data_IF_303904789583
#
_entry.id   IF_303904789583
#
_cell.length_a   1.000
_cell.length_b   1.000
_cell.length_c   1.000
_cell.angle_alpha   90.00
_cell.angle_beta   90.00
_cell.angle_gamma   90.00
#
_symmetry.space_group_name_H-M   'P 1'
#
loop_
_entity.id
_entity.type
_entity.pdbx_description
1 polymer ?
#
# COMPACT_ATOMS: atom_id res chain seq x y z
N UNK A 1 -4.35 4.58 3.19
CA UNK A 1 -3.17 4.86 2.39
C UNK A 1 -3.41 5.74 2.01
N UNK A 2 -2.70 7.12 1.69
CA UNK A 2 -2.64 7.93 0.80
C UNK A 2 -1.54 7.74 -0.46
N UNK A 3 -1.61 7.68 -1.89
CA UNK A 3 -1.06 7.29 -3.06
C UNK A 3 -1.65 8.08 -3.93
N UNK A 4 -0.85 8.37 -5.07
CA UNK A 4 -1.42 8.65 -6.56
C UNK A 4 -0.48 7.88 -7.42
N UNK A 5 -0.40 8.62 -8.31
CA UNK A 5 0.23 8.30 -9.80
C UNK A 5 1.50 9.39 -9.62
N UNK A 6 2.93 8.54 -10.34
CA UNK A 6 4.20 9.06 -10.44
C UNK A 6 4.05 10.09 -11.44
N UNK A 7 4.92 11.48 -11.14
CA UNK A 7 4.90 12.50 -11.56
C UNK A 7 6.36 12.56 -12.16
N UNK A 8 6.70 13.33 -13.64
CA UNK A 8 7.89 13.37 -13.65
C UNK A 8 8.90 13.98 -12.60
N UNK A 9 8.53 14.71 -11.78
CA UNK A 9 9.57 15.06 -10.49
C UNK A 9 9.81 13.93 -9.73
N UNK A 10 9.45 12.88 -9.92
CA UNK A 10 9.57 11.47 -8.84
C UNK A 10 10.83 10.99 -9.90
N UNK A 11 10.92 10.86 -10.91
CA UNK A 11 11.63 10.66 -11.74
C UNK A 11 13.44 11.44 -11.95
N UNK A 12 13.20 12.24 -11.26
CA UNK A 12 14.51 13.58 -11.65
C UNK A 12 15.95 13.10 -10.55
N UNK A 13 16.75 12.94 -11.56
CA UNK A 13 18.23 12.88 -11.14
C UNK A 13 18.95 13.68 -10.32
N UNK A 14 17.44 14.57 -9.99
CA UNK A 14 18.64 15.44 -8.60
C UNK A 14 18.53 14.75 -7.37
N UNK A 15 17.17 13.74 -7.42
CA UNK A 15 16.59 13.29 -6.23
C UNK A 15 18.48 12.42 -5.33
N UNK A 16 19.34 11.57 -6.34
CA UNK A 16 19.98 10.73 -5.74
C UNK A 16 21.44 11.70 -5.64
N UNK A 17 21.43 13.23 -6.51
CA UNK A 17 22.40 14.02 -5.61
C UNK A 17 21.90 14.79 -4.47
N UNK A 18 20.37 15.15 -4.13
CA UNK A 18 19.94 15.61 -2.99
C UNK A 18 20.49 15.15 -1.96
N UNK A 19 19.97 13.41 -1.67
CA UNK A 19 20.13 12.76 -0.66
C UNK A 19 21.28 12.48 0.03
N UNK A 20 21.43 12.61 1.30
CA UNK A 20 22.34 12.58 2.07
C UNK A 20 23.15 10.96 1.62
N UNK A 21 24.93 11.33 1.60
CA UNK A 21 25.63 10.55 1.12
C UNK A 21 25.45 9.05 2.20
N UNK A 22 24.97 9.26 3.40
CA UNK A 22 24.71 8.26 4.18
C UNK A 22 23.95 6.89 3.91
N UNK A 23 22.40 7.82 2.69
CA UNK A 23 21.60 6.93 2.14
C UNK A 23 22.33 6.20 0.81
N UNK A 24 22.30 4.72 1.35
CA UNK A 24 22.92 3.44 0.17
C UNK A 24 21.80 3.70 -0.98
N UNK A 25 22.17 4.31 -1.68
CA UNK A 25 20.69 4.71 -2.70
C UNK A 25 20.94 3.45 -4.00
N UNK A 26 22.08 2.89 -3.89
CA UNK A 26 21.96 1.49 -4.69
C UNK A 26 21.70 0.62 -4.40
N UNK A 27 20.85 0.39 -3.36
CA UNK A 27 19.78 -0.60 -2.77
C UNK A 27 18.57 -0.52 -3.80
N UNK A 28 18.49 0.71 -3.80
CA UNK A 28 17.25 1.48 -4.72
C UNK A 28 16.94 0.87 -6.31
N UNK A 29 18.13 0.41 -6.83
CA UNK A 29 18.13 -0.01 -8.30
C UNK A 29 18.07 -1.58 -8.25
N UNK A 30 18.06 -2.29 -7.27
CA UNK A 30 17.17 -3.45 -7.08
C UNK A 30 15.87 -3.47 -7.45
N UNK A 31 15.31 -4.70 -8.47
CA UNK A 31 13.86 -4.66 -9.15
C UNK A 31 13.41 -5.40 -8.37
N UNK A 32 13.13 -5.45 -7.00
CA UNK A 32 12.76 -6.19 -6.40
C UNK A 32 11.04 -6.14 -6.42
N UNK A 33 10.17 -5.29 -7.26
CA UNK A 33 9.07 -5.35 -7.60
C UNK A 33 8.80 -5.92 -9.11
N UNK A 34 7.44 -6.00 -9.73
CA UNK A 34 7.61 -6.44 -11.39
C UNK A 34 7.35 -5.27 -11.59
N UNK A 35 6.66 -3.93 -11.24
CA UNK A 35 6.91 -2.53 -11.54
C UNK A 35 7.64 -1.58 -12.00
N UNK A 36 8.59 -2.17 -10.85
CA UNK A 36 10.04 -1.36 -11.24
C UNK A 36 10.85 -1.67 -12.58
N UNK A 37 10.52 -2.49 -12.95
CA UNK A 37 11.15 -3.15 -14.96
C UNK A 37 10.44 -1.97 -15.79
N UNK A 38 9.13 -1.44 -15.45
CA UNK A 38 8.67 -0.94 -16.15
C UNK A 38 9.05 0.92 -16.67
N UNK A 39 10.41 0.93 -15.70
CA UNK A 39 10.98 2.14 -14.82
C UNK A 39 12.40 2.18 -16.09
N UNK A 40 12.56 3.20 -16.81
CA UNK A 40 13.52 3.94 -17.11
C UNK A 40 14.32 4.52 -16.23
N UNK A 41 14.81 4.45 -15.27
CA UNK A 41 15.61 4.75 -13.87
C UNK A 41 16.33 4.11 -13.70
N UNK A 42 18.11 4.59 -13.21
CA UNK A 42 18.95 3.66 -12.32
C UNK A 42 18.27 3.01 -11.29
N UNK A 43 17.43 4.08 -10.23
CA UNK A 43 16.98 4.01 -8.90
C UNK A 43 15.54 3.60 -9.23
N UNK A 44 14.63 2.25 -9.72
CA UNK A 44 13.37 2.64 -9.94
C UNK A 44 12.62 2.81 -8.34
N UNK A 45 13.16 1.82 -7.52
CA UNK A 45 12.34 1.14 -6.00
C UNK A 45 12.54 3.21 -5.34
N UNK A 46 13.66 3.97 -5.95
CA UNK A 46 13.62 5.09 -5.28
C UNK A 46 12.15 6.29 -5.58
N UNK A 47 11.92 5.95 -7.07
CA UNK A 47 10.84 6.69 -7.52
C UNK A 47 9.69 6.80 -6.97
N UNK A 48 9.58 5.24 -7.03
CA UNK A 48 8.00 4.90 -6.22
C UNK A 48 8.00 5.18 -4.58
N UNK A 49 9.28 5.21 -4.00
CA UNK A 49 8.96 6.05 -2.79
C UNK A 49 8.96 7.17 -2.64
N UNK A 50 9.90 8.47 -3.55
CA UNK A 50 9.81 9.46 -3.82
C UNK A 50 7.96 10.17 -3.76
N UNK A 51 7.47 8.98 -4.81
CA UNK A 51 5.99 9.54 -4.78
C UNK A 51 5.06 9.04 -4.04
N UNK A 52 4.96 8.14 -3.57
CA UNK A 52 4.93 7.61 -2.24
C UNK A 52 4.61 8.34 -0.89
N UNK A 53 5.52 9.31 -0.81
CA UNK A 53 5.78 10.11 0.46
C UNK A 53 5.19 11.57 -0.22
N UNK A 54 5.56 11.81 -1.62
CA UNK A 54 4.81 12.91 -2.19
C UNK A 54 3.57 13.00 -2.65
N UNK A 55 2.56 11.94 -2.36
CA UNK A 55 1.23 12.09 -2.73
C UNK A 55 0.62 11.63 -1.44
N UNK A 56 1.76 11.28 -0.12
CA UNK A 56 1.02 10.87 1.09
C UNK A 56 1.05 12.52 1.61
N UNK A 57 1.71 13.28 1.57
CA UNK A 57 2.10 14.87 1.85
C UNK A 57 0.77 15.48 1.25
N UNK A 58 0.42 15.66 0.09
CA UNK A 58 -0.54 16.40 -0.57
C UNK A 58 -1.90 15.64 0.21
N UNK A 59 -2.18 14.79 0.04
CA UNK A 59 -3.55 14.42 0.26
C UNK A 59 -3.13 14.63 1.94
N UNK A 60 -2.55 14.51 3.02
CA UNK A 60 -3.12 14.46 4.12
C UNK A 60 -2.10 15.24 4.94
N UNK A 61 -0.91 15.67 4.79
CA UNK A 61 -0.02 16.93 5.15
C UNK A 61 1.02 15.82 6.25
N UNK A 62 0.98 14.85 5.99
CA UNK A 62 1.84 13.88 6.73
C UNK A 62 3.30 13.78 6.11
N UNK A 63 4.26 14.46 6.47
CA UNK A 63 5.35 14.59 6.01
C UNK A 63 6.81 13.20 6.45
N UNK A 64 6.78 12.32 5.61
CA UNK A 64 8.15 11.46 5.83
C UNK A 64 8.98 11.88 5.13
N UNK A 65 9.91 12.71 6.03
CA UNK A 65 11.26 13.19 6.27
C UNK A 65 11.46 13.45 7.44
N UNK A 66 13.36 13.29 7.17
CA UNK A 66 14.25 13.84 8.48
C UNK A 66 15.20 14.84 7.89
N UNK A 67 15.24 15.89 9.29
CA UNK A 67 16.12 16.84 9.03
C UNK A 67 17.94 16.82 8.75
N UNK A 68 18.28 17.68 7.70
CA UNK A 68 19.44 17.66 7.13
C UNK A 68 20.23 17.92 8.23
N UNK A 69 20.42 18.76 8.86
CA UNK A 69 21.02 19.20 10.24
C UNK A 69 20.97 18.61 11.32
N UNK A 70 20.04 17.77 11.74
CA UNK A 70 19.87 17.14 13.34
C UNK A 70 20.43 15.89 12.74
N UNK A 71 21.73 15.28 12.94
CA UNK A 71 22.80 14.27 12.69
C UNK A 71 22.34 13.30 13.46
N UNK A 72 21.60 13.17 13.89
CA UNK A 72 21.34 11.56 15.67
C UNK A 72 19.85 10.89 15.38
N UNK A 73 19.29 10.62 14.21
CA UNK A 73 17.93 10.04 14.23
C UNK A 73 18.22 9.40 12.95
N UNK A 74 17.92 8.13 13.13
CA UNK A 74 17.94 6.63 12.09
C UNK A 74 16.40 6.64 11.73
N UNK A 75 15.67 7.27 12.26
CA UNK A 75 14.25 7.11 11.97
C UNK A 75 13.60 8.45 11.61
N UNK A 76 12.80 8.29 10.81
CA UNK A 76 11.57 9.83 10.62
C UNK A 76 11.44 10.89 11.91
N UNK A 77 12.64 11.66 11.57
CA UNK A 77 12.04 12.96 13.00
C UNK A 77 11.18 13.40 12.66
N UNK A 78 10.03 13.78 13.55
CA UNK A 78 8.69 14.60 13.46
C UNK A 78 9.26 15.92 13.13
N UNK A 79 9.46 16.90 11.75
CA UNK A 79 9.75 18.16 11.51
C UNK A 79 8.30 18.69 12.32
N UNK A 80 8.68 19.69 12.80
CA UNK A 80 7.48 20.64 13.95
C UNK A 80 7.04 21.70 12.57
N UNK A 81 6.52 21.92 11.35
CA UNK A 81 6.56 22.32 10.72
C UNK A 81 4.43 22.71 11.48
N UNK A 82 4.57 24.17 10.94
CA UNK A 82 3.51 25.00 11.08
C UNK A 82 2.79 24.52 10.15
N UNK A 83 0.96 24.06 10.85
CA UNK A 83 -0.13 23.97 9.85
C UNK A 83 -0.09 24.98 8.61
N UNK A 84 0.18 26.38 8.73
CA UNK A 84 0.26 27.26 7.81
C UNK A 84 1.50 27.14 6.59
N UNK A 85 2.59 26.73 6.93
CA UNK A 85 3.93 26.52 5.80
C UNK A 85 3.42 24.78 5.19
N UNK A 86 2.39 23.87 5.96
CA UNK A 86 1.80 22.39 5.44
C UNK A 86 0.79 22.99 4.28
N UNK A 87 -0.09 24.02 4.59
CA UNK A 87 -0.97 23.72 3.92
C UNK A 87 -0.12 24.66 2.72
N UNK A 88 0.51 25.72 2.71
CA UNK A 88 1.19 26.39 1.77
C UNK A 88 1.79 25.72 0.61
N UNK A 89 2.40 24.85 1.23
CA UNK A 89 3.31 23.66 0.15
C UNK A 89 2.41 22.53 -0.77
N UNK A 90 1.64 22.48 0.64
CA UNK A 90 0.60 20.94 -0.14
C UNK A 90 0.19 21.27 -1.35
N UNK A 91 -0.57 22.90 -1.20
CA UNK A 91 -1.33 23.54 -2.69
C UNK A 91 -0.53 24.09 -3.38
N UNK A 92 1.27 24.16 -3.56
CA UNK A 92 1.96 24.76 -4.37
C UNK A 92 2.36 23.17 -5.08
N UNK A 93 2.31 22.18 -4.10
CA UNK A 93 2.95 21.00 -4.70
C UNK A 93 1.52 19.97 -5.82
N UNK A 94 0.31 20.37 -4.98
CA UNK A 94 -0.92 19.79 -5.97
C UNK A 94 -0.97 20.45 -7.33
N UNK A 95 -0.38 21.66 -7.36
CA UNK A 95 -0.55 22.32 -8.89
C UNK A 95 0.75 22.23 -9.35
N UNK A 96 2.15 21.73 -8.95
CA UNK A 96 3.12 21.38 -9.70
C UNK A 96 3.60 20.74 -8.45
N UNK A 97 4.06 19.43 -9.29
CA UNK A 97 4.48 18.58 -8.21
C UNK A 97 6.20 18.33 -7.95
N UNK A 98 6.93 19.31 -9.10
CA UNK A 98 8.55 19.74 -9.03
C UNK A 98 8.54 20.23 -7.81
N UNK A 99 7.65 21.29 -7.20
CA UNK A 99 7.86 22.13 -5.79
C UNK A 99 8.20 21.15 -4.37
N UNK A 100 8.10 19.42 -4.59
CA UNK A 100 8.45 19.01 -4.08
C UNK A 100 9.69 19.08 -3.60
N UNK A 101 10.32 18.52 -4.64
CA UNK A 101 12.05 19.03 -4.18
C UNK A 101 12.39 20.62 -3.61
N UNK A 102 11.94 21.45 -4.30
CA UNK A 102 11.80 22.91 -4.00
C UNK A 102 11.51 23.16 -2.26
N UNK A 103 10.42 22.40 -1.85
CA UNK A 103 10.25 22.35 -0.33
C UNK A 103 10.94 21.85 0.28
N UNK A 104 11.40 20.57 -0.15
CA UNK A 104 12.41 19.88 0.91
C UNK A 104 14.09 20.41 0.88
N UNK A 105 14.19 21.30 -0.52
CA UNK A 105 15.89 22.31 -0.43
C UNK A 105 15.16 23.03 0.80
N UNK A 106 14.13 24.42 0.68
CA UNK A 106 13.80 25.45 1.51
C UNK A 106 13.80 25.12 3.02
N UNK A 107 13.25 24.36 3.23
CA UNK A 107 12.74 23.49 4.33
C UNK A 107 13.90 22.86 4.92
N UNK A 108 14.96 22.65 4.11
CA UNK A 108 16.43 21.74 4.71
C UNK A 108 16.21 20.11 4.94
N UNK A 109 15.70 19.22 4.30
CA UNK A 109 14.68 18.40 4.52
C UNK A 109 15.09 17.21 3.53
N UNK A 110 15.46 15.64 4.38
CA UNK A 110 15.52 14.78 3.11
C UNK A 110 14.00 13.95 2.92
N UNK A 111 13.51 13.24 2.08
CA UNK A 111 12.52 12.14 2.19
C UNK A 111 12.85 11.00 2.66
N UNK A 112 12.17 10.36 4.00
CA UNK A 112 12.82 9.24 4.46
C UNK A 112 12.74 8.17 3.82
N UNK A 113 13.11 8.22 2.78
CA UNK A 113 12.73 6.72 1.70
C UNK A 113 13.29 5.93 1.82
N UNK A 114 14.18 5.40 3.24
CA UNK A 114 14.82 4.17 4.07
C UNK A 114 13.65 3.71 4.82
N UNK A 115 12.96 4.72 4.77
CA UNK A 115 11.70 4.14 6.30
C UNK A 115 10.69 3.67 5.45
N UNK A 116 10.19 3.07 4.13
CA UNK A 116 9.15 3.00 3.41
C UNK A 116 9.72 1.52 2.96
N UNK A 117 9.06 0.18 3.68
CA UNK A 117 9.53 -0.74 3.39
C UNK A 117 8.43 -1.28 2.00
N UNK A 118 8.82 -2.04 1.21
CA UNK A 118 7.98 -2.48 0.23
C UNK A 118 7.18 -3.85 1.09
N UNK A 119 5.61 -3.57 0.25
CA UNK A 119 4.91 -4.67 1.26
C UNK A 119 4.15 -5.73 0.43
N UNK A 120 3.68 -4.55 -0.57
CA UNK A 120 3.03 -5.95 -2.25
C UNK A 120 3.03 -5.21 -3.31
N UNK A 121 2.83 -5.20 -4.37
CA UNK A 121 2.60 -4.96 -5.67
C UNK A 121 1.16 -5.53 -6.05
N UNK A 122 0.24 -4.90 -6.41
CA UNK A 122 -1.28 -4.95 -6.94
C UNK A 122 -1.77 -4.37 -8.02
N UNK A 123 -2.03 -5.32 -9.02
CA UNK A 123 -2.49 -4.96 -10.53
C UNK A 123 -4.38 -5.21 -10.04
N UNK A 124 -4.65 -4.14 -10.85
CA UNK A 124 -6.16 -4.05 -10.89
C UNK A 124 -6.89 -4.74 -11.64
N UNK A 125 -7.52 -6.26 -11.09
CA UNK A 125 -8.65 -6.75 -12.14
C UNK A 125 -9.45 -6.28 -13.21
N UNK A 126 -9.60 -7.12 -14.31
CA UNK A 126 -10.15 -6.87 -15.32
C UNK A 126 -11.60 -6.19 -15.35
N UNK A 127 -11.88 -5.92 -14.26
CA UNK A 127 -13.51 -5.83 -14.01
C UNK A 127 -12.92 -4.13 -13.76
N UNK A 128 -12.05 -3.56 -13.17
CA UNK A 128 -12.13 -2.22 -12.96
C UNK A 128 -12.18 -1.28 -14.59
N UNK A 129 -12.69 -0.28 -13.99
CA UNK A 129 -13.00 0.61 -15.41
C UNK A 129 -11.21 1.12 -15.95
N UNK A 130 -10.65 1.74 -14.96
CA UNK A 130 -9.20 2.15 -15.14
C UNK A 130 -8.37 1.05 -14.02
N UNK A 131 -6.95 0.50 -14.93
CA UNK A 131 -6.36 -0.36 -14.20
C UNK A 131 -5.24 0.34 -13.66
N UNK A 132 -4.99 0.11 -12.45
CA UNK A 132 -3.85 0.69 -12.01
C UNK A 132 -2.77 -0.77 -11.89
N UNK A 133 -1.10 -0.29 -12.16
CA UNK A 133 -0.17 -1.35 -11.30
C UNK A 133 0.04 -0.42 -9.98
N UNK A 134 -0.08 -1.13 -8.54
CA UNK A 134 0.12 0.02 -7.60
C UNK A 134 1.48 -0.92 -7.14
N UNK A 135 2.15 -0.73 -6.07
CA UNK A 135 2.91 -0.97 -5.24
C UNK A 135 2.67 -0.28 -3.56
N UNK A 136 2.88 -0.90 -3.12
CA UNK A 136 2.10 -0.05 -1.26
C UNK A 136 3.32 -0.52 -0.53
N UNK A 137 3.55 0.53 0.13
CA UNK A 137 4.88 0.58 0.85
C UNK A 137 3.79 0.80 2.71
N UNK A 138 4.58 0.16 3.52
CA UNK A 138 4.76 0.10 5.07
C UNK A 138 5.68 1.18 5.27
N UNK A 139 5.25 2.38 6.31
CA UNK A 139 5.99 3.21 6.85
C UNK A 139 5.60 3.07 8.52
N UNK A 140 6.64 3.34 9.11
CA UNK A 140 6.04 3.55 10.96
C UNK A 140 6.76 4.47 11.31
N UNK A 141 5.58 5.40 11.75
CA UNK A 141 5.74 6.48 12.58
C UNK A 141 5.92 6.37 14.37
N UNK A 142 6.54 7.23 15.00
CA UNK A 142 6.69 7.19 16.22
C UNK A 142 5.64 7.45 16.70
N UNK A 143 5.12 6.66 17.98
CA UNK A 143 3.86 7.24 18.87
C UNK A 143 3.64 8.80 19.37
N UNK A 144 4.75 9.53 19.25
CA UNK A 144 4.99 11.11 19.64
C UNK A 144 3.79 12.23 18.26
N UNK A 145 3.75 11.24 17.40
CA UNK A 145 2.80 11.75 15.60
C UNK A 145 2.05 12.41 16.33
N UNK A 146 1.87 13.76 16.11
CA UNK A 146 0.05 14.07 16.20
C UNK A 146 -1.15 13.45 15.37
N UNK A 147 -2.03 12.98 16.10
CA UNK A 147 -2.88 12.36 15.68
C UNK A 147 -4.18 13.26 14.83
N UNK A 148 -3.82 14.67 14.97
CA UNK A 148 -4.56 15.92 13.68
C UNK A 148 -3.71 16.02 12.42
N UNK A 149 -3.92 14.82 11.15
CA UNK A 149 -3.65 14.92 10.05
C UNK A 149 -4.33 16.18 9.34
N UNK A 150 -3.70 16.77 9.00
CA UNK A 150 -4.45 17.95 7.68
C UNK A 150 -5.19 17.40 6.90
N UNK A 151 -6.67 17.64 6.91
CA UNK A 151 -7.53 17.03 5.41
C UNK A 151 -7.70 17.95 4.50
N UNK A 152 -7.71 17.32 3.38
CA UNK A 152 -7.96 18.73 2.51
C UNK A 152 -9.67 18.82 2.00
N UNK A 153 -10.24 20.12 2.02
CA UNK A 153 -11.56 19.84 1.90
C UNK A 153 -12.21 19.48 0.31
N UNK A 154 -11.26 18.64 -0.20
CA UNK A 154 -11.43 18.76 -1.77
C UNK A 154 -11.72 17.38 -2.19
N UNK A 155 -10.49 16.17 -2.04
CA UNK A 155 -10.34 14.78 -1.88
C UNK A 155 -10.49 14.07 -0.53
N UNK A 156 -9.94 14.53 0.45
CA UNK A 156 -9.98 13.61 1.93
C UNK A 156 -10.76 14.08 2.70
N UNK A 157 -11.58 13.69 2.58
CA UNK A 157 -12.82 14.69 3.94
C UNK A 157 -12.42 14.34 5.63
N UNK A 158 -11.62 13.50 5.74
CA UNK A 158 -11.15 13.28 6.79
C UNK A 158 -10.41 11.93 6.84
N UNK A 159 -9.06 11.73 7.92
CA UNK A 159 -8.52 10.91 7.99
C UNK A 159 -8.34 10.51 9.61
N UNK A 160 -8.36 9.09 9.59
CA UNK A 160 -8.30 8.20 11.29
C UNK A 160 -6.87 7.65 11.09
N UNK A 161 -6.42 7.23 12.45
CA UNK A 161 -5.92 6.42 12.96
C UNK A 161 -6.59 5.12 13.68
N UNK A 162 -6.88 3.94 12.45
CA UNK A 162 -7.42 2.83 13.07
C UNK A 162 -6.41 1.49 12.73
N UNK A 163 -7.12 0.68 13.83
CA UNK A 163 -6.28 -0.75 13.73
C UNK A 163 -7.05 -1.12 12.72
N UNK A 164 -6.09 -2.33 12.07
CA UNK A 164 -7.01 -2.89 10.64
C UNK A 164 -8.33 -3.58 10.79
N UNK A 165 -8.16 -4.25 12.13
CA UNK A 165 -9.63 -4.98 12.05
C UNK A 165 -10.78 -4.23 12.30
N UNK A 166 -10.74 -2.67 13.40
CA UNK A 166 -11.51 -2.32 13.36
C UNK A 166 -12.10 -1.22 11.96
N UNK A 167 -11.22 -0.89 11.29
CA UNK A 167 -11.22 -0.29 9.80
C UNK A 167 -12.11 -1.59 9.13
N UNK A 168 -11.94 -2.78 9.22
CA UNK A 168 -12.35 -3.99 8.33
C UNK A 168 -13.87 -3.74 9.11
N UNK A 169 -14.33 -3.50 9.90
CA UNK A 169 -15.32 -3.57 10.94
C UNK A 169 -16.15 -2.81 10.29
N UNK A 170 -15.48 -1.13 10.56
CA UNK A 170 -15.89 -0.24 9.87
C UNK A 170 -16.53 0.12 8.79
N UNK A 171 -15.73 -0.98 8.01
CA UNK A 171 -16.03 -1.31 6.04
C UNK A 171 -17.71 -2.11 6.06
N UNK A 172 -17.34 -3.19 6.52
CA UNK A 172 -18.83 -3.86 7.05
C UNK A 172 -20.15 -3.05 7.53
N UNK A 173 -20.17 -2.37 8.60
CA UNK A 173 -20.85 -1.29 8.71
C UNK A 173 -21.19 -0.19 8.42
N UNK A 174 -20.57 -0.15 7.12
CA UNK A 174 -21.04 1.15 6.14
C UNK A 174 -20.11 2.66 6.25
N UNK A 175 -19.52 2.69 7.46
CA UNK A 175 -18.98 3.46 8.01
C UNK A 175 -17.55 4.11 7.08
N UNK A 176 -16.90 3.15 6.64
CA UNK A 176 -16.05 3.53 5.40
C UNK A 176 -16.17 2.73 4.60
N UNK A 177 -15.90 3.21 3.02
CA UNK A 177 -15.76 2.82 1.93
C UNK A 177 -13.93 2.40 1.48
N UNK A 178 -13.77 0.95 0.90
CA UNK A 178 -12.58 0.94 0.85
C UNK A 178 -12.39 0.23 -0.62
N UNK A 179 -11.36 0.18 -1.37
CA UNK A 179 -11.47 -0.35 -2.62
C UNK A 179 -11.22 -2.23 -2.40
N UNK A 180 -11.21 -2.80 -3.12
CA UNK A 180 -10.64 -4.47 -2.93
C UNK A 180 -9.21 -4.11 -2.55
N UNK A 181 -8.36 -3.99 -2.88
CA UNK A 181 -7.01 -3.96 -2.70
C UNK A 181 -6.67 -3.46 -1.29
N UNK A 182 -7.16 -2.76 -0.74
CA UNK A 182 -7.14 -1.98 0.39
C UNK A 182 -8.08 -2.64 1.89
N UNK A 183 -8.84 -3.43 1.21
CA UNK A 183 -9.51 -4.73 2.23
C UNK A 183 -8.62 -5.69 2.38
N UNK A 184 -8.36 -6.01 1.13
CA UNK A 184 -7.03 -7.14 1.15
C UNK A 184 -5.95 -6.92 2.46
N UNK A 185 -5.44 -6.01 1.86
CA UNK A 185 -4.18 -5.40 2.56
C UNK A 185 -4.63 -5.37 3.90
N UNK A 186 -5.80 -4.50 4.61
CA UNK A 186 -6.33 -4.53 6.08
C UNK A 186 -6.53 -6.10 6.58
N UNK A 187 -6.89 -6.72 5.62
CA UNK A 187 -6.97 -8.32 6.54
C UNK A 187 -5.34 -8.94 6.54
N UNK A 188 -4.68 -8.61 5.43
CA UNK A 188 -3.25 -8.98 5.65
C UNK A 188 -2.73 -8.73 6.91
N UNK A 189 -2.75 -7.54 7.11
CA UNK A 189 -2.22 -6.73 7.98
C UNK A 189 -2.70 -6.87 9.49
N UNK A 190 -4.06 -7.73 9.51
CA UNK A 190 -4.33 -8.01 11.13
C UNK A 190 -3.86 -9.43 11.23
N UNK A 191 -3.16 -9.77 10.21
CA UNK A 191 -2.10 -11.10 10.66
C UNK A 191 -1.23 -11.09 12.19
N UNK A 192 -1.03 -9.37 12.38
CA UNK A 192 -0.42 -9.01 12.68
C UNK A 192 -0.82 -8.31 14.12
N UNK A 193 -0.12 -9.04 15.35
CA UNK A 193 -0.97 -8.55 16.49
C UNK A 193 0.22 -7.39 17.26
N UNK A 194 1.15 -7.70 17.12
CA UNK A 194 2.29 -6.05 17.49
C UNK A 194 2.91 -5.87 16.21
N UNK A 195 2.99 -4.33 16.64
CA UNK A 195 4.05 -3.27 15.39
C UNK A 195 5.39 -4.52 15.03
N UNK A 196 5.96 -4.64 16.22
CA UNK A 196 7.07 -5.20 16.35
C UNK A 196 7.11 -6.40 15.53
N UNK A 197 6.11 -7.16 15.61
CA UNK A 197 6.56 -8.59 14.78
C UNK A 197 6.27 -8.06 13.40
N UNK A 198 5.33 -7.19 12.93
CA UNK A 198 5.44 -6.21 11.09
C UNK A 198 6.92 -6.05 11.30
N UNK A 199 7.20 -5.51 11.99
CA UNK A 199 8.65 -4.77 11.75
C UNK A 199 9.62 -5.58 11.65
N UNK A 200 9.65 -6.79 12.32
CA UNK A 200 10.43 -7.83 12.35
C UNK A 200 10.55 -8.64 10.91
N UNK A 201 9.14 -9.26 10.68
CA UNK A 201 8.60 -9.43 8.97
C UNK A 201 9.41 -8.61 7.93
N UNK A 202 8.87 -7.13 7.98
CA UNK A 202 9.64 -6.15 6.85
C UNK A 202 11.14 -5.84 7.17
N UNK A 203 11.74 -6.09 7.98
CA UNK A 203 13.62 -6.09 8.20
C UNK A 203 13.64 -7.55 7.08
N UNK A 204 13.31 -8.63 7.83
CA UNK A 204 13.56 -10.06 7.19
C UNK A 204 13.64 -9.94 5.18
N UNK A 205 12.08 -9.51 5.10
CA UNK A 205 11.77 -9.18 3.89
C UNK A 205 12.85 -8.26 2.79
N UNK A 206 12.96 -7.43 3.45
CA UNK A 206 14.02 -6.45 2.69
C UNK A 206 15.41 -6.55 2.88
N UNK A 207 15.82 -7.14 4.11
CA UNK A 207 17.16 -7.36 4.17
C UNK A 207 17.44 -9.23 3.28
N UNK A 208 16.73 -9.69 2.54
CA UNK A 208 17.25 -10.86 1.91
C UNK A 208 16.60 -10.01 0.25
N UNK A 209 17.66 -10.18 -0.29
CA UNK A 209 18.43 -10.13 -1.63
C UNK A 209 17.69 -10.91 -2.57
N UNK A 210 17.10 -12.27 -2.27
CA UNK A 210 16.27 -13.35 -3.04
C UNK A 210 14.97 -12.72 -2.62
N UNK A 211 14.44 -12.11 -1.95
CA UNK A 211 12.71 -11.83 -1.97
C UNK A 211 12.03 -10.80 -3.13
N UNK A 212 11.24 -11.29 -3.57
CA UNK A 212 10.53 -10.82 -4.38
C UNK A 212 9.31 -10.31 -4.11
N UNK A 213 8.89 -9.08 -4.60
CA UNK A 213 7.66 -8.99 -4.43
C UNK A 213 6.32 -9.29 -5.28
N UNK A 214 5.99 -10.30 -5.50
CA UNK A 214 4.85 -10.78 -6.31
C UNK A 214 3.67 -9.70 -6.80
N UNK A 215 3.63 -9.50 -8.07
CA UNK A 215 2.68 -8.58 -8.38
C UNK A 215 1.42 -9.74 -8.16
N UNK A 216 0.84 -9.17 -7.08
CA UNK A 216 -0.65 -9.62 -6.95
C UNK A 216 -1.62 -9.35 -8.25
N UNK A 217 -2.39 -10.24 -8.84
CA UNK A 217 -3.25 -10.08 -9.56
C UNK A 217 -4.51 -10.87 -9.40
N UNK A 218 -5.75 -9.69 -9.24
CA UNK A 218 -7.40 -10.76 -9.36
C UNK A 218 -7.81 -11.08 -10.10
N UNK A 219 -7.78 -12.19 -10.36
CA UNK A 219 -9.08 -12.76 -11.56
C UNK A 219 -10.79 -13.03 -10.73
N UNK A 220 -11.42 -12.22 -11.88
CA UNK A 220 -12.39 -12.12 -11.57
C UNK A 220 -13.61 -13.25 -12.15
N UNK A 221 -14.23 -13.65 -11.53
CA UNK A 221 -15.38 -14.73 -11.70
C UNK A 221 -16.87 -13.90 -11.56
N UNK A 222 -17.27 -13.79 -12.45
CA UNK A 222 -18.91 -13.42 -12.34
C UNK A 222 -19.74 -14.43 -12.13
N UNK A 223 -20.45 -14.86 -11.33
CA UNK A 223 -21.38 -16.36 -10.82
C UNK A 223 -22.72 -15.42 -10.65
N UNK A 224 -24.08 -16.35 -10.67
CA UNK A 224 -25.27 -15.72 -10.56
C UNK A 224 -25.51 -14.75 -9.59
N UNK A 225 -25.70 -14.95 -8.54
CA UNK A 225 -25.54 -14.77 -7.01
C UNK A 225 -24.30 -13.73 -6.29
N UNK A 226 -23.22 -13.85 -7.24
CA UNK A 226 -21.94 -13.06 -6.71
C UNK A 226 -21.17 -12.44 -7.71
N UNK A 227 -20.12 -12.10 -7.71
CA UNK A 227 -18.93 -11.55 -7.90
C UNK A 227 -17.56 -11.73 -7.25
N UNK A 228 -16.93 -13.11 -7.77
CA UNK A 228 -15.37 -13.41 -6.93
C UNK A 228 -14.19 -13.28 -7.26
N UNK A 229 -13.68 -12.62 -6.69
CA UNK A 229 -11.78 -12.35 -7.26
C UNK A 229 -10.99 -12.88 -6.41
N UNK A 230 -10.49 -14.05 -7.60
CA UNK A 230 -9.50 -15.38 -6.82
C UNK A 230 -8.24 -14.23 -6.60
N UNK A 231 -7.92 -14.74 -5.48
CA UNK A 231 -6.19 -14.36 -5.61
C UNK A 231 -5.48 -15.10 -5.80
N UNK A 232 -4.27 -14.74 -6.08
CA UNK A 232 -2.93 -16.34 -5.84
C UNK A 232 -3.35 -16.99 -4.44
N UNK A 233 -3.08 -18.35 -5.05
CA UNK A 233 -2.90 -19.05 -3.51
C UNK A 233 -4.54 -19.69 -4.05
N UNK A 234 -5.45 -19.32 -4.28
CA UNK A 234 -6.69 -20.01 -4.30
C UNK A 234 -7.11 -21.01 -5.44
N UNK A 235 -7.40 -22.53 -4.71
CA UNK A 235 -7.60 -23.50 -5.61
C UNK A 235 -8.38 -23.65 -7.01
N UNK A 236 -9.09 -22.53 -7.09
CA UNK A 236 -9.14 -21.96 -9.03
C UNK A 236 -8.58 -20.80 -9.21
N UNK A 237 -7.63 -20.58 -8.78
CA UNK A 237 -7.06 -19.33 -9.36
C UNK A 237 -5.89 -19.91 -10.72
N UNK A 238 -6.16 -20.00 -11.91
CA UNK A 238 -5.88 -19.96 -13.28
C UNK A 238 -4.30 -20.22 -12.89
N UNK A 239 -4.19 -21.14 -13.39
CA UNK A 239 -2.57 -21.10 -13.91
C UNK A 239 -1.78 -21.08 -14.89
N UNK A 240 -2.37 -20.36 -16.14
CA UNK A 240 -2.85 -19.64 -16.97
C UNK A 240 -2.86 -17.69 -16.56
N UNK A 241 -3.63 -17.34 -15.74
CA UNK A 241 -3.82 -16.25 -15.28
C UNK A 241 -2.76 -15.17 -16.09
N UNK A 242 -3.10 -14.02 -16.63
CA UNK A 242 -2.12 -12.87 -16.84
C UNK A 242 -3.17 -11.59 -16.83
N UNK A 243 -2.14 -10.66 -16.96
CA UNK A 243 -2.91 -8.98 -16.73
C UNK A 243 -4.01 -9.14 -18.05
N UNK A 244 -3.78 -9.83 -19.33
CA UNK A 244 -5.27 -10.05 -20.32
C UNK A 244 -6.38 -10.55 -20.06
N UNK A 245 -5.96 -11.71 -18.76
CA UNK A 245 -7.38 -12.54 -18.47
C UNK A 245 -8.65 -11.74 -18.37
N UNK A 246 -9.67 -11.94 -19.32
CA UNK A 246 -10.67 -10.95 -19.04
C UNK A 246 -11.35 -11.44 -17.59
N UNK A 247 -12.89 -10.72 -16.93
CA UNK A 247 -13.88 -11.21 -16.58
C UNK A 247 -14.31 -12.73 -17.25
N UNK A 248 -14.02 -13.49 -16.03
CA UNK A 248 -14.84 -14.95 -16.39
C UNK A 248 -16.04 -15.04 -16.06
N UNK A 249 -16.95 -16.33 -16.32
CA UNK A 249 -18.24 -16.51 -15.70
C UNK A 249 -18.08 -17.98 -15.69
N UNK A 250 -19.25 -18.37 -14.87
CA UNK A 250 -19.89 -19.53 -14.20
C UNK A 250 -20.85 -19.48 -13.72
N UNK A 251 -21.65 -20.24 -14.43
CA UNK A 251 -23.59 -20.72 -13.99
C UNK A 251 -23.50 -21.32 -12.25
N UNK A 252 -22.34 -21.95 -12.49
CA UNK A 252 -21.99 -22.99 -10.59
C UNK A 252 -22.71 -21.21 -9.51
N UNK A 253 -23.15 -21.83 -8.49
CA UNK A 253 -23.82 -21.36 -7.52
C UNK A 253 -22.53 -21.08 -6.35
N UNK A 254 -22.30 -20.23 -5.69
CA UNK A 254 -20.93 -19.85 -4.68
C UNK A 254 -21.09 -21.03 -4.30
N UNK A 255 -22.27 -21.67 -3.33
CA UNK A 255 -22.13 -22.86 -2.88
C UNK A 255 -21.38 -23.97 -3.90
N UNK A 256 -21.35 -23.87 -4.94
CA UNK A 256 -20.67 -25.25 -6.09
C UNK A 256 -19.34 -24.67 -6.32
N UNK A 257 -18.99 -23.38 -5.97
CA UNK A 257 -17.96 -22.99 -6.40
C UNK A 257 -17.04 -22.93 -4.98
N UNK A 258 -17.35 -23.42 -4.48
CA UNK A 258 -16.49 -23.65 -3.22
C UNK A 258 -15.28 -24.62 -3.09
N UNK A 259 -14.29 -24.34 -2.64
CA UNK A 259 -13.37 -25.10 -2.63
C UNK A 259 -12.45 -25.64 -1.04
N UNK A 260 -11.45 -26.79 -1.14
CA UNK A 260 -10.29 -26.72 0.06
C UNK A 260 -9.87 -25.63 0.64
N UNK A 261 -9.08 -25.09 -0.48
CA UNK A 261 -8.23 -23.72 -0.33
C UNK A 261 -8.70 -22.49 -1.15
N UNK A 262 -8.78 -21.53 -0.04
CA UNK A 262 -9.52 -20.32 -0.76
C UNK A 262 -8.51 -19.18 0.21
N UNK A 263 -8.43 -17.91 -1.32
CA UNK A 263 -8.10 -16.58 -1.24
C UNK A 263 -8.52 -15.80 -2.03
N UNK A 264 -9.52 -15.76 -1.48
CA UNK A 264 -10.70 -15.02 -2.35
C UNK A 264 -11.15 -13.65 -2.12
N UNK A 265 -11.72 -12.65 -2.49
CA UNK A 265 -12.88 -11.82 -2.42
C UNK A 265 -14.36 -12.08 -2.80
N UNK A 266 -15.43 -12.00 -2.50
CA UNK A 266 -16.49 -12.04 -2.70
C UNK A 266 -17.60 -11.14 -2.60
N UNK A 267 -18.03 -10.34 -3.77
CA UNK A 267 -19.31 -9.53 -3.27
C UNK A 267 -20.44 -10.08 -3.50
N UNK A 268 -21.60 -9.88 -2.96
CA UNK A 268 -22.82 -10.66 -3.39
C UNK A 268 -23.60 -9.59 -4.41
N UNK A 269 -24.20 -10.18 -5.30
CA UNK A 269 -25.00 -9.10 -6.53
C UNK A 269 -26.28 -8.77 -6.17
N UNK A 270 -26.88 -9.30 -5.33
CA UNK A 270 -28.22 -8.62 -4.18
C UNK A 270 -28.07 -8.64 -3.07
N UNK A 271 -28.78 -7.73 -2.39
CA UNK A 271 -28.80 -7.15 -1.27
C UNK A 271 -28.24 -6.01 -0.53
N UNK A 272 -28.75 -4.82 -0.19
CA UNK A 272 -28.17 -3.36 0.54
C UNK A 272 -26.96 -3.37 0.84
N UNK A 273 -25.92 -4.78 1.14
CA UNK A 273 -24.75 -4.43 1.32
C UNK A 273 -23.70 -5.31 0.24
N UNK A 274 -23.68 -4.60 -0.78
CA UNK A 274 -22.71 -4.90 -1.88
C UNK A 274 -20.75 -4.37 -1.26
N UNK A 275 -20.58 -5.28 -0.57
CA UNK A 275 -19.33 -4.96 0.22
C UNK A 275 -18.14 -6.45 -0.40
N UNK A 276 -16.76 -6.46 -0.19
CA UNK A 276 -16.01 -7.51 -0.49
C UNK A 276 -15.77 -7.83 0.73
N UNK A 277 -15.97 -9.41 0.90
CA UNK A 277 -15.68 -9.87 1.63
C UNK A 277 -14.79 -10.49 1.40
N UNK A 278 -13.68 -10.76 2.24
CA UNK A 278 -11.93 -11.58 2.34
C UNK A 278 -12.47 -13.24 2.91
N UNK A 279 -12.32 -14.12 1.97
CA UNK A 279 -12.65 -15.16 2.21
C UNK A 279 -11.65 -16.00 2.10
N UNK A 280 -11.08 -16.33 2.93
CA UNK A 280 -9.50 -17.47 3.19
C UNK A 280 -10.46 -18.56 4.13
N UNK A 281 -9.15 -19.62 3.28
CA UNK A 281 -9.85 -21.11 4.19
C UNK A 281 -8.45 -22.12 3.87
N UNK A 282 -7.88 -22.37 4.48
CA UNK A 282 -6.81 -23.78 4.68
C UNK A 282 -5.60 -23.11 3.67
N UNK A 283 -5.23 -22.21 3.67
CA UNK A 283 -4.03 -21.48 3.46
C UNK A 283 -3.24 -22.02 3.65
N UNK A 284 -2.27 -23.02 2.62
CA UNK A 284 -1.15 -23.52 3.12
C UNK A 284 0.27 -22.56 3.31
N UNK A 285 0.49 -22.57 5.23
CA UNK A 285 1.50 -21.71 5.57
C UNK A 285 2.58 -22.41 5.13
N UNK A 286 3.23 -22.84 3.79
CA UNK A 286 4.21 -23.80 3.30
C UNK A 286 5.28 -22.35 2.95
N UNK A 287 4.97 -21.80 2.21
CA UNK A 287 6.27 -20.64 1.84
C UNK A 287 6.15 -19.60 2.71
N UNK A 288 7.86 -19.77 3.27
CA UNK A 288 7.93 -18.80 4.89
C UNK A 288 7.96 -17.48 4.41
N UNK A 289 7.67 -16.79 3.37
CA UNK A 289 7.97 -15.73 3.20
C UNK A 289 6.93 -15.20 2.09
N UNK A 290 5.87 -15.91 2.22
CA UNK A 290 4.62 -15.39 1.70
C UNK A 290 3.13 -15.06 2.69
N UNK A 291 3.06 -13.77 3.01
CA UNK A 291 2.16 -13.66 3.89
C UNK A 291 0.55 -13.83 3.40
N UNK A 292 0.13 -15.10 4.01
CA UNK A 292 -1.38 -15.07 3.94
C UNK A 292 -2.18 -15.00 4.60
N UNK A 293 -3.19 -14.73 4.57
CA UNK A 293 -4.35 -14.08 5.69
C UNK A 293 -4.95 -15.59 5.82
N UNK A 294 -5.02 -15.02 7.29
CA UNK A 294 -5.35 -16.01 8.39
C UNK A 294 -7.02 -15.75 8.29
N UNK A 295 -7.94 -16.98 8.27
CA UNK A 295 -9.10 -16.38 9.20
C UNK A 295 -8.75 -15.26 10.26
N UNK A 296 -9.76 -14.22 10.46
CA UNK A 296 -9.92 -12.73 11.08
C UNK A 296 -10.66 -13.91 12.64
N UNK A 297 -9.95 -14.24 12.42
CA UNK A 297 -10.10 -15.25 14.31
C UNK A 297 -9.13 -14.31 15.70
N UNK A 298 -10.30 -13.75 16.54
CA UNK A 298 -9.95 -13.04 17.17
C UNK A 298 -9.31 -11.88 17.07
N UNK A 299 -9.08 -10.90 17.52
CA UNK A 299 -8.18 -8.87 17.46
C UNK A 299 -7.53 -9.11 18.29
N UNK A 300 -7.14 -7.99 18.12
CA UNK A 300 -5.28 -8.09 19.24
C UNK A 300 -6.12 -7.71 20.41
N UNK A 301 -5.07 -8.84 20.79
CA UNK A 301 -4.87 -8.33 22.91
C UNK A 301 -4.44 -6.82 22.97
N UNK A 302 -5.75 -5.89 23.18
CA UNK A 302 -5.08 -4.71 23.58
C UNK A 302 -3.80 -3.75 23.76
N UNK A 303 -3.66 -2.84 22.81
CA UNK A 303 -2.80 -1.85 23.03
C UNK A 303 -2.91 -1.49 24.43
#
# INVERSE_FOLDING_TARGET
FPGGKLDQCDLSLEWPKYLSSSINIDRFSRRKADIYKDIDHPYPGLVFRLCAIRESFEETGLLLAKSRTSSNSEHSSMLNLSNELINKWRDRIRHDASQFIVMCKEIDIEPAVHSLFEWNQYLAAAIAKVRFDTIFYIATLPNTYPCSIAHDDHETVSADWLEPDIAVKKYHENSISFLPPQIYELARLGNFRKLSDLIEFLLKCDNDSTHHIQRILGICYKLPEATVLLMPGDEHYPLDASFTTPVLSTNQTLKDFDSKIQNRLVMMNKGDNRKWQVHCKNTDNTEKDQLYIKPLVDGWEKL
#
